data_IF_479263752988
#
_entry.id   IF_479263752988
#
_cell.length_a   1.000
_cell.length_b   1.000
_cell.length_c   1.000
_cell.angle_alpha   90.00
_cell.angle_beta   90.00
_cell.angle_gamma   90.00
#
_symmetry.space_group_name_H-M   'P 1'
#
loop_
_entity.id
_entity.type
_entity.pdbx_description
1 polymer ?
#
# COMPACT_ATOMS: atom_id res chain seq x y z
N UNK A 1 7.54 -5.39 -20.91
CA UNK A 1 8.68 -5.43 -19.47
C UNK A 1 10.18 -6.04 -20.37
N UNK A 2 10.27 -6.63 -20.91
CA UNK A 2 11.60 -7.56 -20.84
C UNK A 2 12.56 -6.35 -21.28
N UNK A 3 12.66 -5.40 -22.65
CA UNK A 3 13.41 -4.38 -22.89
C UNK A 3 13.33 -3.19 -22.15
N UNK A 4 12.70 -3.13 -21.10
CA UNK A 4 12.90 -1.53 -20.40
C UNK A 4 13.92 -2.13 -18.50
N UNK A 5 14.15 -3.49 -18.57
CA UNK A 5 14.34 -4.27 -17.31
C UNK A 5 15.85 -3.96 -17.21
N UNK A 6 17.04 -3.67 -18.00
CA UNK A 6 17.99 -3.29 -17.81
C UNK A 6 17.89 -2.01 -17.18
N UNK A 7 17.16 -1.03 -17.48
CA UNK A 7 17.20 0.05 -17.12
C UNK A 7 16.53 0.29 -15.70
N UNK A 8 15.56 -0.59 -15.53
CA UNK A 8 14.62 -0.48 -14.33
C UNK A 8 16.10 -0.68 -13.27
N UNK A 9 16.73 -2.12 -13.69
CA UNK A 9 17.98 -3.02 -12.67
C UNK A 9 18.73 -1.28 -12.22
N UNK A 10 19.29 -0.52 -13.02
CA UNK A 10 20.28 0.06 -12.53
C UNK A 10 19.62 1.34 -11.77
N UNK A 11 18.38 1.22 -11.56
CA UNK A 11 17.69 2.34 -10.50
C UNK A 11 17.54 1.76 -9.11
N UNK A 12 18.14 0.51 -9.37
CA UNK A 12 17.62 -0.39 -7.41
C UNK A 12 19.31 -0.04 -7.08
N UNK A 13 19.14 0.05 -5.52
CA UNK A 13 19.98 0.29 -4.75
C UNK A 13 21.12 -0.99 -4.20
N UNK A 14 21.87 -1.05 -4.10
CA UNK A 14 23.01 -2.42 -3.75
C UNK A 14 22.10 -3.66 -2.50
N UNK A 15 21.33 -3.25 -1.69
CA UNK A 15 20.30 -3.55 -1.04
C UNK A 15 19.31 -4.32 -0.96
N UNK A 16 18.67 -3.38 -2.39
CA UNK A 16 17.47 -3.95 -3.37
C UNK A 16 17.80 -4.45 -4.55
N UNK A 17 18.74 -5.00 -5.09
CA UNK A 17 18.99 -5.74 -5.50
C UNK A 17 19.38 -7.14 -5.10
N UNK A 18 19.99 -7.16 -4.33
CA UNK A 18 20.38 -8.19 -3.41
C UNK A 18 18.86 -8.94 -2.90
N UNK A 19 17.80 -7.81 -2.38
CA UNK A 19 16.30 -8.43 -2.33
C UNK A 19 15.62 -9.00 -3.32
N UNK A 20 15.83 -8.01 -4.48
CA UNK A 20 15.59 -8.32 -6.07
C UNK A 20 15.93 -10.37 -6.18
N UNK A 21 16.94 -10.64 -6.52
CA UNK A 21 17.58 -11.76 -6.64
C UNK A 21 16.54 -12.62 -5.70
N UNK A 22 16.83 -12.23 -4.12
CA UNK A 22 15.56 -13.23 -3.61
C UNK A 22 14.95 -13.95 -3.65
N UNK A 23 13.99 -13.00 -4.90
CA UNK A 23 12.92 -13.44 -5.25
C UNK A 23 12.68 -14.79 -5.31
N UNK A 24 11.78 -15.97 -5.14
CA UNK A 24 11.96 -16.84 -5.14
C UNK A 24 10.84 -17.20 -6.56
N UNK A 25 9.56 -16.17 -6.72
CA UNK A 25 8.51 -16.01 -7.38
C UNK A 25 8.90 -15.08 -8.30
N UNK A 26 8.77 -15.53 -10.11
CA UNK A 26 8.71 -13.97 -10.91
C UNK A 26 7.35 -13.28 -10.57
N UNK A 27 6.42 -13.26 -10.31
CA UNK A 27 5.25 -12.15 -10.07
C UNK A 27 6.08 -11.60 -8.87
N UNK A 28 6.69 -12.02 -7.95
CA UNK A 28 7.37 -10.90 -7.00
C UNK A 28 8.22 -10.00 -7.22
N UNK A 29 9.16 -11.57 -7.76
CA UNK A 29 10.47 -10.12 -8.33
C UNK A 29 10.13 -9.17 -9.33
N UNK A 30 9.19 -9.37 -10.46
CA UNK A 30 8.85 -8.36 -11.17
C UNK A 30 7.93 -7.01 -10.34
N UNK A 31 7.18 -7.57 -9.63
CA UNK A 31 6.45 -6.35 -8.42
C UNK A 31 7.40 -5.55 -7.91
N UNK A 32 8.19 -5.97 -7.45
CA UNK A 32 9.07 -5.67 -6.44
C UNK A 32 9.83 -4.33 -7.48
N UNK A 33 10.77 -4.79 -8.79
CA UNK A 33 11.40 -4.11 -9.29
C UNK A 33 10.55 -3.49 -10.15
N UNK A 34 9.20 -3.40 -10.58
CA UNK A 34 8.27 -2.44 -11.30
C UNK A 34 8.16 -1.13 -9.84
N UNK A 35 7.45 -1.55 -8.78
CA UNK A 35 7.40 -0.51 -7.60
C UNK A 35 8.73 -0.01 -7.09
N UNK A 36 9.81 -0.82 -7.30
CA UNK A 36 10.69 0.12 -6.85
C UNK A 36 11.89 1.40 -7.36
N UNK A 37 11.87 0.91 -9.17
CA UNK A 37 12.32 1.46 -9.64
C UNK A 37 11.09 3.12 -10.41
N UNK A 38 10.41 2.30 -10.16
CA UNK A 38 9.42 3.67 -9.91
C UNK A 38 9.09 4.57 -8.32
N UNK A 39 9.65 3.88 -7.62
CA UNK A 39 9.08 5.05 -6.46
C UNK A 39 10.35 5.54 -6.17
N UNK A 40 11.26 5.40 -6.57
CA UNK A 40 12.72 6.24 -6.82
C UNK A 40 12.98 6.79 -7.93
N UNK A 41 12.51 7.01 -9.15
CA UNK A 41 12.25 7.66 -10.19
C UNK A 41 11.58 9.24 -9.91
N UNK A 42 10.22 8.45 -9.15
CA UNK A 42 9.19 9.56 -8.99
C UNK A 42 9.90 10.29 -7.49
N UNK A 43 10.47 10.03 -6.58
CA UNK A 43 11.31 10.31 -5.36
C UNK A 43 12.26 11.56 -6.02
N UNK A 44 12.99 11.31 -7.01
CA UNK A 44 14.16 11.52 -7.55
C UNK A 44 13.51 12.85 -8.07
N UNK A 45 12.58 12.90 -9.27
CA UNK A 45 12.06 13.90 -9.78
C UNK A 45 11.80 15.15 -8.70
N UNK A 46 11.10 14.45 -7.32
CA UNK A 46 10.11 15.49 -6.73
C UNK A 46 11.45 16.39 -5.77
N UNK A 47 12.60 15.27 -5.40
CA UNK A 47 13.68 16.16 -4.53
C UNK A 47 14.80 16.52 -5.61
N UNK A 48 14.57 16.54 -7.03
CA UNK A 48 15.43 17.16 -8.02
C UNK A 48 17.11 16.31 -7.68
N UNK A 49 16.98 14.93 -7.63
CA UNK A 49 18.28 14.09 -6.89
C UNK A 49 17.98 13.04 -7.33
N UNK A 50 19.48 12.22 -7.99
CA UNK A 50 19.73 11.19 -8.42
C UNK A 50 18.48 9.78 -7.51
N UNK A 51 18.22 9.20 -9.16
CA UNK A 51 16.92 8.44 -7.72
C UNK A 51 17.98 6.94 -7.17
N UNK A 52 19.29 6.62 -7.49
CA UNK A 52 19.90 5.75 -7.13
C UNK A 52 20.54 6.27 -6.14
N UNK A 53 20.83 7.32 -5.51
CA UNK A 53 21.00 7.63 -4.19
C UNK A 53 20.53 8.25 -3.00
N UNK A 54 18.76 8.12 -3.64
CA UNK A 54 18.21 8.03 -2.36
C UNK A 54 18.17 7.15 -1.56
N UNK A 55 18.27 7.96 0.31
CA UNK A 55 18.48 7.09 1.02
C UNK A 55 17.14 6.01 1.87
N UNK A 56 16.35 5.55 0.50
CA UNK A 56 15.36 4.47 0.86
C UNK A 56 15.54 3.58 1.84
N UNK A 57 14.91 3.64 3.26
CA UNK A 57 15.53 2.26 3.90
C UNK A 57 14.24 1.61 3.80
N UNK A 58 13.55 0.18 5.10
CA UNK A 58 12.89 -0.40 5.15
C UNK A 58 12.64 -0.06 6.63
N UNK A 59 11.27 0.43 6.48
CA UNK A 59 10.67 1.07 7.55
C UNK A 59 9.77 -0.35 8.35
N UNK A 60 9.05 0.00 9.35
CA UNK A 60 7.92 -0.51 10.28
C UNK A 60 7.27 -1.97 8.67
N UNK A 61 7.24 -3.21 9.32
CA UNK A 61 6.69 -4.16 8.28
C UNK A 61 7.25 -4.14 6.76
N UNK A 62 8.46 -3.76 6.51
CA UNK A 62 8.53 -3.77 5.43
C UNK A 62 8.50 -2.41 4.60
N UNK A 63 7.94 -1.33 5.06
CA UNK A 63 7.11 -0.35 4.21
C UNK A 63 8.48 0.56 3.89
N UNK A 64 8.71 0.92 2.42
CA UNK A 64 9.75 1.93 1.76
C UNK A 64 9.93 3.12 3.17
N UNK A 65 10.77 3.75 3.52
CA UNK A 65 10.54 5.34 3.88
C UNK A 65 12.26 5.86 3.02
N UNK A 66 12.19 7.23 3.25
CA UNK A 66 12.99 8.13 2.38
C UNK A 66 13.53 8.62 4.08
N UNK A 67 14.50 8.21 4.34
CA UNK A 67 15.38 9.04 5.61
C UNK A 67 16.44 9.46 5.31
N UNK A 68 16.93 10.50 5.83
CA UNK A 68 17.94 11.26 5.73
C UNK A 68 18.62 11.90 7.44
N UNK A 69 19.54 11.24 7.50
CA UNK A 69 20.27 11.17 9.15
C UNK A 69 18.88 11.08 10.70
N UNK A 70 18.43 9.28 10.19
CA UNK A 70 17.20 9.37 11.07
C UNK A 70 15.95 9.71 10.88
N UNK A 71 15.82 11.17 9.82
CA UNK A 71 14.81 12.61 10.07
C UNK A 71 13.90 11.63 8.85
N UNK A 72 12.33 11.82 8.17
CA UNK A 72 12.04 12.49 7.36
C UNK A 72 12.46 12.80 6.36
N UNK A 73 12.22 12.38 4.76
CA UNK A 73 13.50 13.53 3.75
C UNK A 73 12.58 13.47 2.40
N UNK A 74 11.67 13.74 2.64
CA UNK A 74 10.64 14.31 1.40
C UNK A 74 9.04 13.44 1.16
N UNK A 75 8.35 13.80 0.07
CA UNK A 75 6.86 13.58 0.68
C UNK A 75 6.41 12.74 1.26
N UNK A 76 5.09 12.55 2.52
CA UNK A 76 4.60 11.52 2.59
C UNK A 76 4.33 10.38 1.62
N UNK A 77 4.73 9.13 1.11
CA UNK A 77 4.35 8.52 0.40
C UNK A 77 3.74 6.95 0.71
N UNK A 78 2.60 5.85 -0.06
CA UNK A 78 3.09 4.73 0.27
C UNK A 78 2.93 4.04 -1.04
N UNK A 79 3.31 2.51 -0.81
CA UNK A 79 3.33 1.72 -2.22
C UNK A 79 2.73 0.58 -1.60
N UNK A 80 1.61 0.05 -2.34
CA UNK A 80 0.71 -1.45 -2.81
C UNK A 80 0.89 -2.14 -3.94
N UNK A 81 0.67 -3.38 -3.71
CA UNK A 81 0.93 -4.19 -4.93
C UNK A 81 -0.09 -5.40 -4.92
N UNK A 82 -1.19 -5.59 -5.37
CA UNK A 82 -1.59 -7.20 -5.55
C UNK A 82 -1.69 -8.00 -7.08
N UNK A 83 -1.83 -8.47 -7.27
CA UNK A 83 -1.70 -9.70 -8.47
C UNK A 83 -0.42 -8.76 -9.30
N UNK A 84 -1.09 -8.19 -10.69
CA UNK A 84 0.02 -7.50 -11.69
C UNK A 84 0.14 -5.41 -11.41
N UNK A 85 -0.70 -5.44 -10.21
CA UNK A 85 -0.64 -3.84 -10.35
C UNK A 85 0.43 -3.62 -8.77
N UNK A 86 1.24 -2.35 -8.94
CA UNK A 86 1.65 -1.49 -8.28
C UNK A 86 1.13 -0.33 -8.53
N UNK A 87 0.68 0.28 -7.31
CA UNK A 87 0.08 1.35 -6.91
C UNK A 87 0.96 2.40 -5.74
N UNK A 88 1.43 3.50 -6.35
CA UNK A 88 2.10 4.32 -5.60
C UNK A 88 1.02 5.68 -5.51
N UNK A 89 1.33 6.41 -3.94
CA UNK A 89 0.39 7.14 -3.38
C UNK A 89 1.49 8.45 -2.87
N UNK A 90 1.31 9.68 -3.21
CA UNK A 90 2.33 10.48 -2.56
C UNK A 90 1.75 11.81 -1.89
N UNK A 91 1.75 12.61 -1.11
CA UNK A 91 1.10 13.85 -0.77
C UNK A 91 2.18 14.60 -0.60
N UNK A 92 2.26 16.11 -0.54
CA UNK A 92 3.04 17.14 -0.58
C UNK A 92 3.35 17.18 1.30
N UNK A 93 2.52 17.38 2.39
CA UNK A 93 2.71 16.83 3.61
C UNK A 93 1.96 16.29 4.29
N UNK A 94 1.05 16.03 4.33
CA UNK A 94 0.35 14.98 4.69
C UNK A 94 0.49 13.11 4.99
N UNK A 95 0.06 12.88 5.88
CA UNK A 95 0.02 11.17 5.82
C UNK A 95 -0.35 10.35 4.71
N UNK A 96 -0.52 9.86 3.69
CA UNK A 96 -0.67 8.86 2.68
C UNK A 96 -1.21 7.34 2.95
N UNK A 97 -2.33 6.88 2.35
CA UNK A 97 -2.24 5.73 2.85
C UNK A 97 -2.84 4.98 1.56
N UNK A 98 -2.63 3.39 1.07
CA UNK A 98 -2.70 3.42 -0.19
C UNK A 98 -2.46 1.43 -0.36
N UNK A 99 -4.16 1.28 -0.51
CA UNK A 99 -4.30 -0.47 -0.63
C UNK A 99 -4.59 -0.82 -2.22
N UNK A 100 -4.52 -2.02 -2.88
CA UNK A 100 -5.04 -2.30 -3.82
C UNK A 100 -4.95 -4.21 -3.26
N UNK A 101 -6.02 -4.86 -3.76
CA UNK A 101 -6.65 -6.03 -3.62
C UNK A 101 -6.61 -6.92 -4.98
N UNK A 102 -6.15 -8.22 -5.33
CA UNK A 102 -6.82 -8.73 -6.57
C UNK A 102 -7.72 -10.05 -5.71
N UNK A 103 -9.27 -9.43 -6.92
CA UNK A 103 -10.38 -11.00 -6.13
C UNK A 103 -10.29 -11.62 -6.32
N UNK A 104 -10.62 -12.85 -4.94
CA UNK A 104 -10.27 -14.13 -4.76
C UNK A 104 -11.72 -14.41 -4.38
N UNK A 105 -12.26 -15.24 -5.46
CA UNK A 105 -13.58 -15.85 -5.21
C UNK A 105 -14.06 -16.81 -4.30
N UNK A 106 -12.46 -17.60 -4.03
CA UNK A 106 -12.32 -18.61 -2.79
C UNK A 106 -12.02 -18.12 -1.61
N UNK A 107 -11.81 -16.78 -1.31
CA UNK A 107 -11.49 -16.04 -0.02
C UNK A 107 -13.03 -16.34 1.09
N UNK A 108 -12.88 -17.14 1.94
CA UNK A 108 -13.02 -16.98 3.26
C UNK A 108 -13.44 -15.59 3.96
N UNK A 109 -13.97 -14.48 3.32
CA UNK A 109 -14.08 -12.94 3.84
C UNK A 109 -14.71 -12.40 5.29
N UNK A 110 -16.09 -13.85 5.53
CA UNK A 110 -16.86 -13.43 6.48
C UNK A 110 -16.00 -13.91 7.71
N UNK A 111 -14.88 -14.54 8.66
CA UNK A 111 -14.64 -14.61 9.49
C UNK A 111 -13.17 -13.36 9.65
N UNK A 112 -12.84 -13.11 8.84
CA UNK A 112 -11.81 -12.23 8.44
C UNK A 112 -12.69 -10.68 8.48
N UNK A 113 -13.75 -10.46 8.37
CA UNK A 113 -14.66 -9.31 8.22
C UNK A 113 -14.87 -9.01 9.88
N UNK A 114 -15.40 -9.92 10.42
CA UNK A 114 -16.02 -10.21 11.76
C UNK A 114 -14.68 -9.65 12.96
N UNK A 115 -13.62 -9.91 12.27
CA UNK A 115 -12.42 -9.78 13.40
C UNK A 115 -11.76 -8.39 12.84
N UNK A 116 -11.96 -7.74 12.16
CA UNK A 116 -11.45 -6.27 11.84
C UNK A 116 -12.30 -4.91 11.29
N UNK A 117 -13.47 -5.62 10.94
CA UNK A 117 -14.55 -4.33 10.50
C UNK A 117 -15.23 -4.22 11.56
N UNK A 118 -16.11 -3.02 11.64
CA UNK A 118 -17.26 -2.77 12.55
C UNK A 118 -18.18 -3.71 12.50
N UNK A 119 -19.02 -4.06 13.21
CA UNK A 119 -19.95 -4.83 13.62
C UNK A 119 -21.17 -4.04 12.12
N UNK A 120 -21.16 -2.53 12.16
CA UNK A 120 -22.39 -2.22 11.77
C UNK A 120 -21.77 -2.32 10.34
N UNK A 121 -20.65 -2.11 9.53
CA UNK A 121 -20.16 -2.86 8.61
C UNK A 121 -20.54 -4.09 8.22
N UNK A 122 -20.47 -5.47 9.40
CA UNK A 122 -20.21 -6.59 8.99
C UNK A 122 -21.90 -6.91 8.64
N UNK A 123 -22.59 -6.38 9.71
CA UNK A 123 -23.75 -6.10 9.05
C UNK A 123 -24.59 -5.83 7.54
N UNK A 124 -24.14 -4.24 7.25
CA UNK A 124 -24.16 -3.78 5.85
C UNK A 124 -23.49 -4.81 4.61
N UNK A 125 -22.64 -5.60 4.90
CA UNK A 125 -22.47 -6.55 4.07
C UNK A 125 -22.93 -7.67 3.77
N UNK A 126 -23.79 -7.90 5.05
CA UNK A 126 -24.55 -9.29 4.71
C UNK A 126 -26.09 -9.28 4.58
N UNK A 127 -26.32 -7.89 4.42
CA UNK A 127 -27.38 -7.37 3.52
C UNK A 127 -27.43 -7.25 2.26
N UNK A 128 -25.78 -7.07 1.62
CA UNK A 128 -25.83 -7.40 -0.34
C UNK A 128 -26.06 -8.47 -1.07
N UNK A 129 -26.53 -8.59 -1.70
CA UNK A 129 -26.36 -9.88 -2.62
C UNK A 129 -25.49 -10.72 -2.60
N UNK A 130 -26.01 -12.03 -2.27
CA UNK A 130 -24.70 -13.06 -2.31
C UNK A 130 -23.24 -12.62 -3.15
N UNK A 131 -23.49 -13.10 -4.44
CA UNK A 131 -22.65 -12.73 -5.57
C UNK A 131 -21.62 -11.71 -5.25
N UNK A 132 -22.42 -10.42 -4.96
CA UNK A 132 -21.65 -9.20 -4.62
C UNK A 132 -20.84 -8.86 -3.31
N UNK A 133 -21.20 -9.68 -2.22
CA UNK A 133 -20.57 -9.59 -1.02
C UNK A 133 -19.02 -9.92 -0.54
N UNK A 134 -18.50 -10.55 -1.34
CA UNK A 134 -16.81 -10.71 -1.38
C UNK A 134 -16.39 -9.48 -1.92
N UNK A 135 -16.32 -8.67 -3.11
CA UNK A 135 -16.37 -7.97 -3.47
C UNK A 135 -16.49 -6.63 -2.90
N UNK A 136 -17.72 -6.67 -2.19
CA UNK A 136 -17.95 -5.33 -1.31
C UNK A 136 -16.81 -5.39 0.06
N UNK A 137 -17.07 -6.39 0.20
CA UNK A 137 -15.59 -7.12 1.62
C UNK A 137 -14.25 -6.47 1.17
N UNK A 138 -13.91 -6.68 -0.03
CA UNK A 138 -12.59 -6.59 -0.46
C UNK A 138 -12.15 -4.83 -0.38
N UNK A 139 -13.06 -4.46 -0.88
CA UNK A 139 -13.43 -2.72 -1.24
C UNK A 139 -13.37 -2.13 0.48
N UNK A 140 -14.15 -2.59 1.29
CA UNK A 140 -13.80 -2.58 3.32
C UNK A 140 -12.10 -2.34 3.43
N UNK A 141 -12.02 -3.72 3.32
CA UNK A 141 -10.77 -4.01 3.33
C UNK A 141 -9.61 -3.48 3.30
N UNK A 142 -10.01 -2.62 2.05
CA UNK A 142 -8.76 -1.71 1.30
C UNK A 142 -9.14 -0.32 1.37
N UNK A 143 -10.10 -0.10 2.09
CA UNK A 143 -10.19 1.09 2.89
C UNK A 143 -10.01 0.83 4.29
N UNK A 144 -9.75 0.09 4.98
CA UNK A 144 -9.25 -0.39 6.20
C UNK A 144 -7.68 -0.26 6.05
N UNK A 145 -7.42 -0.90 5.39
CA UNK A 145 -5.52 -1.15 5.24
C UNK A 145 -4.81 0.31 4.71
N UNK A 146 -5.84 0.84 4.05
CA UNK A 146 -5.44 2.21 3.21
C UNK A 146 -5.29 3.01 4.62
N UNK A 147 -6.53 2.96 5.56
CA UNK A 147 -6.63 4.33 6.68
C UNK A 147 -5.22 3.56 7.47
N UNK A 148 -5.12 2.29 7.85
CA UNK A 148 -3.90 1.99 8.61
C UNK A 148 -2.74 2.46 8.33
N UNK A 149 -2.28 2.34 6.95
CA UNK A 149 -1.40 2.75 6.43
C UNK A 149 -1.02 4.33 6.24
N UNK A 150 -1.58 5.18 6.17
CA UNK A 150 -1.87 6.75 6.09
C UNK A 150 -1.62 6.59 7.96
N UNK A 151 -1.64 5.81 8.32
CA UNK A 151 -1.35 6.52 10.27
C UNK A 151 -0.24 6.10 10.88
N UNK A 152 0.48 5.20 9.51
CA UNK A 152 1.33 4.55 9.59
C UNK A 152 1.45 3.20 10.86
N UNK A 153 0.30 3.05 11.16
CA UNK A 153 -0.09 1.61 12.40
C UNK A 153 -0.49 0.30 11.54
N UNK A 154 0.10 -0.67 12.18
CA UNK A 154 -0.09 -1.68 11.28
C UNK A 154 -1.36 -2.59 11.95
N UNK A 155 -2.05 -3.37 11.06
CA UNK A 155 -3.40 -3.96 11.83
C UNK A 155 -3.04 -4.58 13.38
N UNK A 156 -1.90 -4.73 13.88
CA UNK A 156 -1.62 -5.07 15.14
C UNK A 156 -2.09 -4.11 16.37
N UNK A 157 -2.26 -2.86 15.77
CA UNK A 157 -2.82 -1.37 16.56
C UNK A 157 -3.73 -1.60 16.80
N UNK A 158 -4.98 -1.95 16.31
CA UNK A 158 -6.12 -2.24 16.27
C UNK A 158 -6.86 -3.12 17.38
N UNK A 159 -6.05 -4.00 18.22
CA UNK A 159 -5.82 -4.87 19.36
C UNK A 159 -5.76 -4.12 20.83
N UNK A 160 -5.08 -2.98 20.34
CA UNK A 160 -4.98 -2.15 21.57
C UNK A 160 -6.11 -0.92 22.23
N UNK A 161 -6.71 -0.64 21.22
CA UNK A 161 -7.93 0.78 21.60
C UNK A 161 -6.74 1.77 21.58
N UNK A 162 -6.22 2.39 20.77
CA UNK A 162 -5.67 3.15 20.30
C UNK A 162 -6.07 3.78 19.03
N UNK A 163 -7.00 3.52 18.45
CA UNK A 163 -7.72 4.18 16.89
C UNK A 163 -8.76 5.45 17.00
N UNK A 164 -9.25 4.94 18.61
CA UNK A 164 -10.38 6.25 18.73
C UNK A 164 -10.24 7.63 19.25
N UNK A 165 -9.08 8.11 19.08
CA UNK A 165 -8.84 9.54 19.70
C UNK A 165 -8.25 10.14 18.55
N UNK A 166 -7.96 9.78 17.10
CA UNK A 166 -7.45 10.35 16.12
C UNK A 166 -8.48 10.64 15.10
N UNK A 167 -9.00 11.93 14.14
CA UNK A 167 -9.80 12.28 13.65
C UNK A 167 -9.81 11.03 12.06
N UNK A 168 -10.71 10.77 12.02
CA UNK A 168 -10.76 9.65 10.72
C UNK A 168 -10.00 10.25 9.45
N UNK A 169 -9.21 9.42 9.22
CA UNK A 169 -8.51 9.81 7.53
C UNK A 169 -9.73 10.20 6.45
N UNK A 170 -9.76 10.68 5.99
CA UNK A 170 -10.05 11.15 4.57
C UNK A 170 -10.10 9.56 3.48
N UNK A 171 -11.16 9.14 2.73
CA UNK A 171 -10.84 7.77 2.49
C UNK A 171 -11.94 7.80 0.58
N UNK A 172 -11.00 7.07 -0.13
CA UNK A 172 -11.61 7.20 -1.20
C UNK A 172 -11.34 5.62 -1.96
N UNK A 173 -12.41 5.32 -2.88
CA UNK A 173 -12.29 4.03 -3.44
C UNK A 173 -11.46 4.78 -4.96
N UNK A 174 -10.57 3.44 -4.89
CA UNK A 174 -9.69 3.58 -6.57
C UNK A 174 -10.49 3.05 -7.63
N UNK A 175 -10.87 4.03 -8.89
CA UNK A 175 -11.28 3.21 -9.90
C UNK A 175 -9.94 2.10 -10.47
N UNK A 176 -10.36 0.72 -10.41
CA UNK A 176 -9.54 -0.15 -10.95
C UNK A 176 -9.85 -0.94 -11.54
N UNK A 177 -9.30 -1.96 -12.67
CA UNK A 177 -9.12 -2.68 -14.20
C UNK A 177 -10.45 -3.50 -12.79
N UNK A 178 -10.89 -4.43 -13.81
CA UNK A 178 -11.77 -5.58 -13.21
C UNK A 178 -10.52 -6.93 -12.85
N UNK A 179 -11.49 -7.09 -11.36
CA UNK A 179 -10.53 -8.35 -10.62
C UNK A 179 -9.93 -7.90 -9.57
N UNK A 180 -10.05 -6.53 -9.52
CA UNK A 180 -9.45 -5.62 -8.19
C UNK A 180 -10.12 -4.51 -8.04
N UNK A 181 -10.04 -4.30 -6.44
CA UNK A 181 -10.26 -3.40 -5.56
C UNK A 181 -8.79 -2.45 -4.74
N UNK A 182 -9.92 -1.23 -4.57
CA UNK A 182 -8.11 -0.28 -4.40
C UNK A 182 -9.31 0.68 -3.59
N UNK A 183 -8.14 1.40 -2.42
CA UNK A 183 -8.44 2.57 -1.84
C UNK A 183 -7.02 3.41 -1.61
N UNK A 184 -7.02 4.80 -1.45
CA UNK A 184 -6.40 5.66 -0.65
C UNK A 184 -7.14 6.41 0.48
N UNK A 185 -6.34 6.57 1.48
CA UNK A 185 -6.74 7.23 2.16
C UNK A 185 -5.44 8.61 2.94
N UNK A 186 -5.83 9.57 3.24
CA UNK A 186 -5.41 10.97 3.96
C UNK A 186 -5.43 11.40 4.91
N UNK A 187 -4.77 11.31 6.09
CA UNK A 187 -5.03 11.78 7.28
C UNK A 187 -5.43 13.39 7.02
N UNK A 188 -5.96 13.87 7.90
CA UNK A 188 -6.35 15.44 8.51
C UNK A 188 -5.62 15.98 8.35
N UNK A 189 -5.73 17.47 8.49
CA UNK A 189 -5.12 18.23 9.64
C UNK A 189 -5.49 17.64 11.28
N UNK A 190 -4.76 18.02 11.55
CA UNK A 190 -4.40 17.65 13.19
C UNK A 190 -5.11 19.14 13.97
#
# INVERSE_FOLDING_TARGET
>A
MRAALPGLLRLLAPRELARYGAFRREDDRERFLLGRSALRQLLGCWLQSDPRRLPLAAGAHGKPELRLEGRPAGPPFNVAHSGHLVVLAFHADRGVGVDVERSRPQLAWRPIARRVLPSATVAWLDQRPEAERPEAFLQQWCLLEASLKARGTGLAARGAGVLDARPEPRRWCLAMPPGYRGAVSLLGWG
#
